data_IF_246138996940
#
_entry.id   IF_246138996940
#
_cell.length_a   1.000
_cell.length_b   1.000
_cell.length_c   1.000
_cell.angle_alpha   90.00
_cell.angle_beta   90.00
_cell.angle_gamma   90.00
#
_symmetry.space_group_name_H-M   'P 1'
#
loop_
_entity.id
_entity.type
_entity.pdbx_description
1 polymer ?
#
# COMPACT_ATOMS: atom_id res chain seq x y z
N UNK A 1 21.22 -8.82 -38.17
CA UNK A 1 19.58 -9.50 -37.99
C UNK A 1 20.14 -9.15 -36.35
N UNK A 2 19.68 -7.85 -35.98
CA UNK A 2 20.09 -7.36 -34.58
C UNK A 2 18.34 -7.35 -33.87
N UNK A 3 18.39 -8.00 -32.73
CA UNK A 3 17.19 -8.03 -31.85
C UNK A 3 17.73 -6.72 -30.91
N UNK A 4 15.88 -6.20 -31.41
CA UNK A 4 15.16 -5.30 -30.76
C UNK A 4 14.90 -5.48 -29.29
N UNK A 5 14.62 -4.36 -28.25
CA UNK A 5 13.95 -4.16 -27.37
C UNK A 5 14.00 -5.27 -26.52
N UNK A 6 15.28 -4.49 -25.60
CA UNK A 6 15.40 -5.30 -24.20
C UNK A 6 14.90 -3.62 -23.37
N UNK A 7 14.40 -3.32 -23.56
CA UNK A 7 13.41 -2.29 -23.04
C UNK A 7 13.55 -1.97 -21.36
N UNK A 8 13.97 -2.48 -20.71
CA UNK A 8 13.87 -1.94 -19.37
C UNK A 8 12.46 -2.24 -18.53
N UNK A 9 12.14 -3.25 -18.60
CA UNK A 9 10.80 -3.89 -17.57
C UNK A 9 11.05 -4.51 -16.89
N UNK A 10 12.49 -4.52 -15.75
CA UNK A 10 12.89 -5.10 -15.18
C UNK A 10 13.66 -4.43 -14.04
N UNK A 11 12.45 -3.46 -13.34
CA UNK A 11 12.69 -2.59 -11.70
C UNK A 11 12.76 -4.15 -10.75
N UNK A 12 13.33 -4.82 -10.74
CA UNK A 12 13.10 -6.12 -9.99
C UNK A 12 14.06 -5.02 -8.63
N UNK A 13 12.84 -4.89 -7.94
CA UNK A 13 12.91 -4.62 -6.17
C UNK A 13 11.81 -3.78 -5.67
N UNK A 14 11.13 -4.98 -4.88
CA UNK A 14 10.06 -4.21 -3.54
C UNK A 14 9.10 -5.04 -3.15
N UNK A 15 9.14 -5.69 -1.87
CA UNK A 15 8.26 -6.14 -0.90
C UNK A 15 6.77 -6.23 -0.74
N UNK A 16 6.04 -5.42 -1.99
CA UNK A 16 5.13 -5.52 -2.37
C UNK A 16 4.33 -5.25 -3.76
N UNK A 17 3.45 -5.93 -4.03
CA UNK A 17 3.17 -5.89 -5.63
C UNK A 17 2.37 -4.84 -5.92
N UNK A 18 1.91 -3.96 -4.90
CA UNK A 18 0.85 -3.26 -5.41
C UNK A 18 1.64 -1.51 -5.29
N UNK A 19 2.79 -1.49 -4.84
CA UNK A 19 4.11 -0.13 -4.81
C UNK A 19 4.57 -0.68 -6.29
N UNK A 20 4.96 -1.50 -6.61
CA UNK A 20 5.52 -1.98 -7.96
C UNK A 20 4.18 -1.53 -9.24
N UNK A 21 3.36 -1.31 -9.02
CA UNK A 21 2.43 -1.12 -9.86
C UNK A 21 1.84 0.35 -9.62
N UNK A 22 1.96 1.16 -8.49
CA UNK A 22 1.75 2.27 -8.52
C UNK A 22 2.44 3.38 -8.93
N UNK A 23 3.84 2.69 -8.61
CA UNK A 23 5.24 3.35 -8.87
C UNK A 23 5.00 3.57 -10.45
N UNK A 24 4.53 2.29 -11.46
CA UNK A 24 4.77 2.22 -12.42
C UNK A 24 3.75 2.98 -12.94
N UNK A 25 2.62 3.32 -12.72
CA UNK A 25 1.45 4.50 -12.82
C UNK A 25 2.23 5.71 -12.77
N UNK A 26 2.80 6.10 -11.85
CA UNK A 26 3.39 7.61 -11.82
C UNK A 26 4.20 7.61 -12.77
N UNK A 27 4.78 6.78 -13.07
CA UNK A 27 6.04 6.90 -14.02
C UNK A 27 5.55 6.74 -15.50
N UNK A 28 3.94 6.58 -15.81
CA UNK A 28 3.62 6.28 -17.22
C UNK A 28 3.80 7.73 -18.04
N UNK A 29 4.00 8.02 -19.20
CA UNK A 29 4.41 9.38 -19.88
C UNK A 29 2.85 9.76 -20.05
N UNK A 30 2.15 8.90 -20.41
CA UNK A 30 0.37 8.71 -20.49
C UNK A 30 -0.37 9.27 -19.72
N UNK A 31 -0.07 9.39 -18.15
CA UNK A 31 -0.47 9.10 -17.33
C UNK A 31 -1.01 10.75 -17.22
N UNK A 32 -1.84 11.45 -16.99
CA UNK A 32 -2.24 12.56 -16.68
C UNK A 32 -2.22 13.04 -14.76
N UNK A 33 -2.12 14.23 -14.64
CA UNK A 33 -1.42 14.51 -13.42
C UNK A 33 -2.22 13.97 -12.02
N UNK A 34 -3.69 13.83 -12.46
CA UNK A 34 -4.69 13.31 -11.94
C UNK A 34 -4.89 11.66 -11.25
N UNK A 35 -3.98 10.91 -12.12
CA UNK A 35 -3.47 9.78 -12.29
C UNK A 35 -2.52 9.44 -11.33
N UNK A 36 -1.32 10.09 -11.53
CA UNK A 36 -0.53 10.09 -10.31
C UNK A 36 -0.59 10.27 -9.30
N UNK A 37 -1.61 11.71 -8.99
CA UNK A 37 -2.02 12.10 -7.61
C UNK A 37 -2.91 10.56 -7.22
N UNK A 38 -4.08 9.59 -7.55
CA UNK A 38 -4.30 8.90 -7.31
C UNK A 38 -3.69 7.67 -7.10
N UNK A 39 -2.12 7.56 -7.73
CA UNK A 39 -0.84 6.61 -7.38
C UNK A 39 -0.12 6.65 -6.22
N UNK A 40 0.34 8.12 -5.73
CA UNK A 40 0.55 8.97 -4.96
C UNK A 40 -0.11 8.07 -3.38
N UNK A 41 -1.79 8.58 -3.62
CA UNK A 41 -2.65 8.35 -2.43
C UNK A 41 -2.79 6.40 -2.55
N UNK A 42 -2.64 5.92 -3.69
CA UNK A 42 -2.91 4.42 -3.04
C UNK A 42 -1.58 3.76 -2.60
N UNK A 43 0.19 4.34 -3.11
CA UNK A 43 1.11 3.95 -1.78
C UNK A 43 0.62 4.25 -0.20
N UNK A 44 0.31 5.57 -0.28
CA UNK A 44 -0.35 6.26 1.11
C UNK A 44 -1.04 5.04 2.02
N UNK A 45 -2.20 4.58 1.26
CA UNK A 45 -2.78 3.87 1.49
C UNK A 45 -2.61 2.18 1.79
N UNK A 46 -1.55 2.01 0.99
CA UNK A 46 -1.13 0.45 0.82
C UNK A 46 0.08 0.31 2.66
N UNK A 47 0.74 1.57 2.42
CA UNK A 47 1.75 1.98 3.67
C UNK A 47 0.67 1.58 5.06
N UNK A 48 0.17 2.27 4.91
CA UNK A 48 -1.70 2.36 6.02
C UNK A 48 -1.87 1.21 6.57
N UNK A 49 -2.18 0.40 5.55
CA UNK A 49 -2.60 -0.96 5.54
C UNK A 49 -1.47 -1.41 6.35
N UNK A 50 -0.25 -1.59 6.05
CA UNK A 50 0.74 -2.62 6.37
C UNK A 50 1.06 -2.45 7.60
N UNK A 51 0.95 -0.61 7.96
CA UNK A 51 1.29 -0.42 9.33
C UNK A 51 -0.34 -0.85 9.90
N UNK A 52 -1.20 -0.81 9.87
CA UNK A 52 -2.43 -1.90 11.03
C UNK A 52 -2.29 -3.05 11.07
N UNK A 53 -1.52 -4.02 9.54
CA UNK A 53 -1.71 -5.11 9.70
C UNK A 53 -0.83 -5.07 11.24
N UNK A 54 0.44 -4.87 11.26
CA UNK A 54 1.57 -4.72 12.35
C UNK A 54 1.35 -4.42 13.38
N UNK A 55 0.64 -2.96 13.81
CA UNK A 55 0.85 -2.24 15.22
C UNK A 55 -1.06 -2.99 15.94
N UNK A 56 -2.04 -3.30 14.63
CA UNK A 56 -3.30 -3.71 15.23
C UNK A 56 -3.85 -5.02 14.96
N UNK A 57 -3.76 -4.96 13.52
CA UNK A 57 -4.38 -6.49 12.93
C UNK A 57 -3.59 -7.78 13.97
N UNK A 58 -2.28 -8.06 13.69
CA UNK A 58 -1.78 -9.13 14.54
C UNK A 58 -1.87 -9.36 15.99
N UNK A 59 -1.26 -8.14 16.68
CA UNK A 59 -1.64 -8.16 18.00
C UNK A 59 -3.09 -8.41 18.17
N UNK A 60 -4.02 -7.89 18.23
CA UNK A 60 -5.69 -7.68 18.30
C UNK A 60 -6.77 -8.97 17.67
N UNK A 61 -6.35 -9.04 16.68
CA UNK A 61 -7.01 -9.83 15.84
C UNK A 61 -7.11 -11.52 15.91
N UNK A 62 -7.93 -12.44 15.73
CA UNK A 62 -7.75 -13.98 15.47
C UNK A 62 -7.38 -14.07 14.49
N UNK A 63 -6.74 -15.04 14.10
CA UNK A 63 -6.22 -15.59 13.24
C UNK A 63 -6.97 -15.36 11.98
N UNK A 64 -8.32 -16.06 12.41
CA UNK A 64 -9.22 -16.16 10.89
C UNK A 64 -10.01 -14.93 10.48
N UNK A 65 -10.04 -13.75 11.88
CA UNK A 65 -10.33 -12.13 11.21
C UNK A 65 -9.24 -11.79 10.35
N UNK A 66 -8.02 -12.07 11.24
CA UNK A 66 -6.82 -11.20 10.00
C UNK A 66 -6.76 -11.67 9.10
N UNK A 67 -6.90 -13.49 8.68
CA UNK A 67 -6.69 -13.94 7.31
C UNK A 67 -8.00 -13.05 6.51
N UNK A 68 -9.03 -12.66 6.79
CA UNK A 68 -10.33 -12.79 5.60
C UNK A 68 -10.12 -11.00 5.55
N UNK A 69 -9.87 -10.19 6.52
CA UNK A 69 -9.32 -9.30 5.70
C UNK A 69 -8.40 -9.08 5.08
N UNK A 70 -7.54 -10.01 5.22
CA UNK A 70 -6.04 -9.71 4.32
C UNK A 70 -6.14 -10.41 2.57
N UNK A 71 -7.41 -11.48 3.01
CA UNK A 71 -7.89 -11.89 1.72
C UNK A 71 -8.65 -10.40 0.41
N UNK A 72 -9.33 -10.09 1.89
CA UNK A 72 -10.20 -8.76 1.49
C UNK A 72 -9.19 -7.24 0.46
N UNK A 73 -8.04 -7.04 1.31
CA UNK A 73 -6.95 -6.54 1.19
C UNK A 73 -6.01 -7.08 -0.52
N UNK A 74 -5.44 -8.38 -0.44
CA UNK A 74 -5.15 -8.84 -1.55
C UNK A 74 -6.22 -9.16 -2.77
N UNK A 75 -7.47 -9.13 -2.74
CA UNK A 75 -8.63 -8.78 -4.00
C UNK A 75 -7.82 -7.34 -4.63
N UNK A 76 -7.97 -6.01 -3.68
CA UNK A 76 -7.50 -5.12 -4.28
C UNK A 76 -6.39 -4.88 -5.20
N UNK A 77 -5.07 -5.70 -4.38
CA UNK A 77 -3.90 -5.53 -5.45
C UNK A 77 -4.43 -6.68 -7.04
N UNK A 78 -4.33 -7.74 -6.38
CA UNK A 78 -4.99 -8.33 -7.57
C UNK A 78 -5.67 -7.45 -8.63
N UNK A 79 -6.89 -6.26 -8.25
CA UNK A 79 -7.56 -6.10 -9.14
C UNK A 79 -6.84 -4.73 -9.82
N UNK A 80 -5.53 -4.22 -9.03
CA UNK A 80 -4.97 -3.55 -9.33
C UNK A 80 -3.78 -3.81 -10.15
N UNK A 81 -3.09 -4.71 -10.83
CA UNK A 81 -2.60 -5.73 -11.56
C UNK A 81 -3.35 -6.08 -12.82
N UNK A 82 -3.94 -6.52 -12.57
CA UNK A 82 -5.45 -6.39 -13.62
C UNK A 82 -5.19 -5.56 -14.01
N UNK A 83 -5.96 -4.41 -13.69
CA UNK A 83 -6.21 -3.01 -14.37
C UNK A 83 -4.96 -2.62 -14.98
N UNK A 84 -3.88 -2.20 -14.60
CA UNK A 84 -2.70 -1.85 -15.64
C UNK A 84 -1.90 -2.89 -16.43
N UNK A 85 -2.31 -4.35 -16.55
CA UNK A 85 -2.16 -4.85 -17.55
C UNK A 85 -3.13 -4.65 -18.30
N UNK A 86 -4.41 -4.97 -17.81
CA UNK A 86 -5.36 -4.34 -19.16
C UNK A 86 -5.01 -2.54 -20.10
N UNK A 87 -4.27 -1.49 -19.24
CA UNK A 87 -4.11 -0.36 -19.61
C UNK A 87 -3.11 -0.31 -20.93
N UNK A 88 -2.20 -1.48 -20.67
CA UNK A 88 -1.07 -2.00 -20.69
C UNK A 88 -0.96 -2.44 -21.96
N UNK A 89 -1.98 -3.39 -22.16
CA UNK A 89 -2.57 -4.11 -23.46
C UNK A 89 -3.55 -3.20 -24.41
N UNK A 90 -3.77 -1.84 -24.03
CA UNK A 90 -4.96 -1.12 -24.41
C UNK A 90 -6.25 -1.42 -24.65
N UNK A 91 -6.67 -2.26 -23.83
CA UNK A 91 -7.94 -3.42 -23.56
C UNK A 91 -8.35 -2.34 -22.61
N UNK A 92 -8.22 -1.09 -22.19
CA UNK A 92 -8.92 -0.29 -21.23
C UNK A 92 -8.42 1.12 -21.43
N UNK A 93 -9.22 2.21 -21.96
CA UNK A 93 -9.05 3.35 -22.20
C UNK A 93 -8.37 4.30 -20.81
N UNK A 94 -7.24 5.56 -20.57
CA UNK A 94 -7.47 6.25 -20.16
C UNK A 94 -8.31 6.64 -18.66
N UNK A 95 -9.17 7.04 -19.67
CA UNK A 95 -10.65 7.85 -18.37
C UNK A 95 -11.23 6.48 -17.69
N UNK A 96 -11.22 5.05 -18.39
CA UNK A 96 -11.68 4.36 -17.56
C UNK A 96 -11.34 3.75 -16.31
N UNK A 97 -9.24 3.55 -16.89
CA UNK A 97 -8.43 3.03 -15.97
C UNK A 97 -8.21 4.29 -14.96
N UNK A 98 -8.32 5.78 -15.17
CA UNK A 98 -8.76 6.63 -14.21
C UNK A 98 -9.79 6.35 -13.20
N UNK A 99 -10.91 5.98 -13.58
CA UNK A 99 -11.93 5.71 -12.57
C UNK A 99 -12.01 4.35 -11.86
N UNK A 100 -11.36 3.57 -12.66
CA UNK A 100 -11.56 2.21 -11.87
C UNK A 100 -10.24 2.35 -10.87
N UNK A 101 -9.30 2.84 -11.49
CA UNK A 101 -8.13 3.55 -10.52
C UNK A 101 -8.23 4.03 -8.43
N UNK A 102 -9.25 4.64 -9.13
CA UNK A 102 -9.78 5.96 -8.25
C UNK A 102 -10.80 4.82 -7.25
N UNK A 103 -11.61 3.93 -8.14
CA UNK A 103 -12.17 3.36 -7.13
C UNK A 103 -11.29 2.33 -5.76
N UNK A 104 -10.18 1.67 -6.78
CA UNK A 104 -9.43 0.92 -6.31
C UNK A 104 -8.80 1.85 -4.48
N UNK A 105 -8.42 2.48 -4.77
CA UNK A 105 -8.00 3.34 -4.25
C UNK A 105 -8.36 4.02 -3.09
N UNK A 106 -9.56 4.88 -3.37
CA UNK A 106 -10.74 4.81 -2.28
C UNK A 106 -11.36 3.68 -1.55
N UNK A 107 -11.16 2.17 -1.94
CA UNK A 107 -11.67 0.75 -1.09
C UNK A 107 -9.92 1.15 -0.16
N UNK A 108 -9.17 0.90 -0.58
CA UNK A 108 -8.60 0.62 0.05
C UNK A 108 -7.59 1.91 0.98
N UNK A 109 -8.36 3.14 0.56
CA UNK A 109 -8.06 4.61 1.63
C UNK A 109 -9.20 3.99 2.81
N UNK A 110 -10.01 3.00 2.72
CA UNK A 110 -11.14 2.93 3.66
C UNK A 110 -10.68 1.73 5.00
N UNK A 111 -9.48 0.70 4.51
CA UNK A 111 -9.02 0.52 4.93
C UNK A 111 -8.31 0.43 6.66
N UNK A 112 -9.07 -0.37 7.54
CA UNK A 112 -8.65 0.30 9.00
C UNK A 112 -7.48 0.95 9.19
N UNK A 113 -7.25 1.89 9.95
CA UNK A 113 -6.47 2.61 10.34
C UNK A 113 -5.70 2.46 11.86
N UNK A 114 -4.18 2.59 11.73
CA UNK A 114 -3.89 2.89 13.32
C UNK A 114 -4.74 3.79 14.41
N UNK A 115 -5.46 3.92 15.06
CA UNK A 115 -5.68 4.85 15.94
C UNK A 115 -4.62 6.09 16.50
N UNK A 116 -5.18 7.18 15.97
CA UNK A 116 -3.94 8.31 15.97
C UNK A 116 -4.51 8.97 17.71
N UNK A 117 -4.00 7.57 18.97
CA UNK A 117 -3.94 7.94 19.86
C UNK A 117 -2.39 9.45 20.03
N UNK A 118 -2.78 10.40 20.55
CA UNK A 118 -1.31 11.38 20.93
C UNK A 118 -0.68 9.99 22.11
N UNK A 119 0.75 9.85 21.19
CA UNK A 119 1.50 9.02 21.94
C UNK A 119 2.17 9.53 23.09
N UNK A 120 1.49 9.04 23.81
CA UNK A 120 2.19 9.01 25.18
C UNK A 120 3.65 8.90 25.43
N UNK A 121 4.61 9.92 25.32
CA UNK A 121 5.32 9.91 25.73
C UNK A 121 6.12 8.57 25.85
N UNK A 122 6.87 8.19 24.97
CA UNK A 122 7.63 6.62 25.16
C UNK A 122 8.67 6.57 26.09
N UNK A 123 9.21 7.95 25.93
CA UNK A 123 9.89 8.80 27.79
C UNK A 123 9.10 8.61 28.70
N UNK A 124 7.73 8.11 29.18
CA UNK A 124 7.33 7.97 30.37
C UNK A 124 7.60 6.65 30.77
N UNK A 125 7.17 5.84 29.74
CA UNK A 125 7.57 4.60 29.71
C UNK A 125 8.87 4.04 30.11
N UNK A 126 10.12 4.51 29.66
CA UNK A 126 11.53 4.58 30.08
C UNK A 126 11.58 5.06 31.61
N UNK A 127 10.82 6.15 32.18
CA UNK A 127 11.14 6.36 33.15
C UNK A 127 10.72 6.00 34.39
N UNK A 128 9.95 4.89 34.22
CA UNK A 128 9.45 4.13 35.28
C UNK A 128 10.28 2.90 35.15
N UNK A 129 10.66 1.96 34.23
CA UNK A 129 11.97 1.08 34.07
C UNK A 129 13.49 1.60 34.73
N UNK A 130 13.87 2.84 35.29
CA UNK A 130 14.77 3.13 35.66
C UNK A 130 14.48 4.15 36.82
N UNK A 131 14.38 3.98 38.40
CA UNK A 131 14.84 4.29 39.03
C UNK A 131 13.87 4.31 40.53
N UNK A 132 14.19 4.35 41.88
CA UNK A 132 15.82 4.16 41.97
C UNK A 132 15.86 2.45 43.18
N UNK A 133 16.78 1.74 42.69
CA UNK A 133 17.16 0.75 44.20
C UNK A 133 18.03 1.85 45.18
N UNK A 134 17.25 1.77 46.36
CA UNK A 134 17.61 2.03 47.56
C UNK A 134 17.65 0.92 48.36
N UNK A 135 18.95 0.44 48.32
CA UNK A 135 19.71 -0.52 49.51
C UNK A 135 18.80 -0.39 50.85
N UNK A 136 18.24 -1.80 51.46
CA UNK A 136 17.86 -1.51 52.69
C UNK A 136 18.70 -3.12 53.34
#
# INVERSE_FOLDING_TARGET
>A
MNESDASGRGLAVNNSVSLGVFLAVAADDRAPFAVVELAGRGVTASAAATRWVLEVGKPSLDGFTLADKLIEFGEWEDQLVGLWQAFGRGEVEMTDFQAQLAQIVTAMERWPRVPEDPVEDFSSRLRRVLGPGTDA
#
